data_IF_975874171653
#
_entry.id   IF_975874171653
#
_cell.length_a   1.000
_cell.length_b   1.000
_cell.length_c   1.000
_cell.angle_alpha   90.00
_cell.angle_beta   90.00
_cell.angle_gamma   90.00
#
_symmetry.space_group_name_H-M   'P 1'
#
loop_
_entity.id
_entity.type
_entity.pdbx_description
1 polymer ?
#
# COMPACT_ATOMS: atom_id res chain seq x y z
N UNK A 1 -49.98 -0.89 1.02
CA UNK A 1 -48.77 -1.90 1.11
C UNK A 1 -47.58 -1.93 -0.02
N UNK A 2 -46.86 -1.40 0.25
CA UNK A 2 -45.58 -1.09 -0.78
C UNK A 2 -44.51 -0.68 0.38
N UNK A 3 -44.08 -1.30 1.37
CA UNK A 3 -43.40 -0.37 2.12
C UNK A 3 -42.82 -1.57 2.66
N UNK A 4 -42.77 -3.07 2.83
CA UNK A 4 -43.10 -4.37 3.35
C UNK A 4 -41.70 -5.14 2.35
N UNK A 5 -42.21 -4.77 1.17
CA UNK A 5 -40.82 -5.42 0.04
C UNK A 5 -39.87 -5.02 -0.17
N UNK A 6 -39.29 -3.63 0.36
CA UNK A 6 -38.29 -3.17 0.18
C UNK A 6 -37.04 -2.97 1.24
N UNK A 7 -37.94 -3.62 2.67
CA UNK A 7 -37.38 -4.57 3.90
C UNK A 7 -36.82 -5.72 3.66
N UNK A 8 -37.30 -6.22 3.22
CA UNK A 8 -37.15 -7.49 2.68
C UNK A 8 -35.87 -8.41 1.75
N UNK A 9 -35.93 -7.18 0.79
CA UNK A 9 -34.35 -6.79 0.20
C UNK A 9 -33.62 -6.36 0.41
N UNK A 10 -33.58 -5.41 1.36
CA UNK A 10 -32.47 -4.87 2.11
C UNK A 10 -31.55 -5.67 3.23
N UNK A 11 -32.78 -7.25 3.94
CA UNK A 11 -32.14 -7.63 4.96
C UNK A 11 -31.72 -9.15 4.31
N UNK A 12 -32.39 -9.50 2.45
CA UNK A 12 -31.44 -10.27 2.28
C UNK A 12 -30.19 -9.74 1.49
N UNK A 13 -29.99 -8.68 1.46
CA UNK A 13 -28.35 -8.08 0.67
C UNK A 13 -27.41 -7.77 1.93
N UNK A 14 -28.19 -8.13 3.26
CA UNK A 14 -26.76 -7.89 4.58
C UNK A 14 -26.16 -9.61 4.94
N UNK A 15 -26.91 -10.53 4.05
CA UNK A 15 -26.73 -11.79 4.19
C UNK A 15 -25.65 -12.95 3.28
N UNK A 16 -24.78 -11.81 2.62
CA UNK A 16 -23.93 -12.46 1.71
C UNK A 16 -22.43 -11.66 1.95
N UNK A 17 -22.06 -11.17 3.25
CA UNK A 17 -20.67 -10.79 3.93
C UNK A 17 -20.36 -11.74 4.65
N UNK A 18 -20.42 -13.42 4.52
CA UNK A 18 -19.59 -14.47 5.23
C UNK A 18 -18.04 -14.11 5.62
N UNK A 19 -17.39 -12.85 6.12
CA UNK A 19 -16.07 -12.90 6.04
C UNK A 19 -15.58 -14.19 6.27
N UNK A 20 -15.04 -15.58 6.26
CA UNK A 20 -14.26 -16.10 5.62
C UNK A 20 -12.76 -16.44 6.33
N UNK A 21 -13.23 -16.30 7.75
CA UNK A 21 -11.66 -16.08 7.96
C UNK A 21 -10.70 -17.52 7.96
N UNK A 22 -9.60 -16.92 7.00
CA UNK A 22 -8.90 -18.32 6.81
C UNK A 22 -7.47 -17.91 7.05
N UNK A 23 -6.62 -18.33 8.15
CA UNK A 23 -5.75 -18.38 8.10
C UNK A 23 -4.37 -17.42 7.35
N UNK A 24 -4.05 -16.74 7.49
CA UNK A 24 -2.35 -16.28 6.73
C UNK A 24 -2.82 -15.72 5.34
N UNK A 25 -3.93 -14.63 5.38
CA UNK A 25 -3.55 -13.95 4.06
C UNK A 25 -4.53 -12.73 4.27
N UNK A 26 -4.26 -11.38 4.54
CA UNK A 26 -5.13 -10.47 4.76
C UNK A 26 -5.54 -9.82 3.73
N UNK A 27 -6.23 -9.84 2.73
CA UNK A 27 -6.85 -9.67 1.55
C UNK A 27 -8.19 -8.45 1.93
N UNK A 28 -7.45 -7.50 3.03
CA UNK A 28 -8.75 -6.06 3.48
C UNK A 28 -8.10 -4.98 2.90
N UNK A 29 -8.58 -4.63 1.98
CA UNK A 29 -8.46 -3.04 1.65
C UNK A 29 -8.41 -2.49 0.33
N UNK A 30 -7.71 -3.82 -0.41
CA UNK A 30 -7.77 -3.02 -1.66
C UNK A 30 -8.95 -2.48 -3.02
N UNK A 31 -10.26 -2.76 -2.25
CA UNK A 31 -11.65 -2.22 -3.10
C UNK A 31 -12.11 -1.16 -2.30
N UNK A 32 -10.87 -0.18 -1.67
CA UNK A 32 -11.03 0.67 -1.65
C UNK A 32 -10.30 2.20 -2.14
N UNK A 33 -10.14 1.88 -3.51
CA UNK A 33 -9.45 2.52 -4.44
C UNK A 33 -10.32 4.11 -4.90
N UNK A 34 -10.17 4.91 -4.57
CA UNK A 34 -11.04 6.08 -5.24
C UNK A 34 -10.92 6.34 -6.60
N UNK A 35 -12.26 6.61 -7.23
CA UNK A 35 -11.96 7.55 -8.76
C UNK A 35 -10.86 7.39 -9.86
N UNK A 36 -11.10 6.01 -10.50
CA UNK A 36 -10.62 5.47 -11.51
C UNK A 36 -11.11 6.15 -12.86
N UNK A 37 -10.99 7.65 -13.25
CA UNK A 37 -11.17 7.99 -14.51
C UNK A 37 -10.56 7.06 -15.31
N UNK A 38 -11.15 5.37 -15.86
CA UNK A 38 -10.95 5.04 -16.79
C UNK A 38 -10.74 5.08 -18.17
N UNK A 39 -9.66 5.91 -18.12
CA UNK A 39 -8.66 5.87 -20.13
C UNK A 39 -8.72 4.64 -20.69
N UNK A 40 -9.57 4.14 -21.18
CA UNK A 40 -9.70 3.19 -21.77
C UNK A 40 -8.68 2.99 -22.44
N UNK A 41 -7.34 1.85 -21.93
CA UNK A 41 -6.54 1.70 -23.01
C UNK A 41 -6.72 0.20 -23.58
N UNK A 42 -7.09 0.20 -24.93
CA UNK A 42 -7.39 -1.00 -25.38
C UNK A 42 -6.24 -1.88 -25.80
N UNK A 43 -6.33 -3.09 -25.53
CA UNK A 43 -5.74 -4.12 -26.13
C UNK A 43 -5.20 -5.09 -25.35
N UNK A 44 -5.27 -5.83 -25.36
CA UNK A 44 -5.40 -7.70 -23.99
C UNK A 44 -6.10 -7.12 -22.83
N UNK A 45 -7.23 -7.78 -22.56
CA UNK A 45 -7.73 -7.51 -21.07
C UNK A 45 -6.36 -8.39 -20.01
N UNK A 46 -6.05 -7.30 -19.39
CA UNK A 46 -5.15 -7.35 -18.45
C UNK A 46 -5.99 -7.04 -16.97
N UNK A 47 -6.48 -8.11 -16.21
CA UNK A 47 -7.01 -8.59 -15.18
C UNK A 47 -6.04 -6.90 -14.42
N UNK A 48 -6.99 -6.42 -13.59
CA UNK A 48 -6.12 -5.23 -12.52
C UNK A 48 -5.66 -6.00 -11.65
N UNK A 49 -4.35 -5.67 -11.82
CA UNK A 49 -3.15 -5.22 -10.38
C UNK A 49 -3.74 -6.15 -9.46
N UNK A 50 -3.17 -7.33 -8.83
CA UNK A 50 -3.23 -8.00 -8.04
C UNK A 50 -2.09 -8.10 -7.01
N UNK A 51 -2.30 -7.74 -5.80
CA UNK A 51 -1.95 -7.64 -4.46
C UNK A 51 -1.94 -8.57 -3.25
N UNK A 52 -1.08 -9.71 -2.81
CA UNK A 52 -1.02 -10.50 -1.92
C UNK A 52 -0.18 -10.10 -1.04
N UNK A 53 0.10 -10.32 0.29
CA UNK A 53 1.00 -9.41 1.40
C UNK A 53 0.70 -10.65 2.02
N UNK A 54 2.09 -10.80 2.42
CA UNK A 54 2.67 -12.12 3.47
C UNK A 54 3.32 -11.64 4.63
N UNK A 55 2.74 -10.44 5.57
CA UNK A 55 3.04 -10.53 6.71
C UNK A 55 3.79 -11.47 7.84
N UNK A 56 5.37 -10.90 7.72
CA UNK A 56 5.58 -11.63 9.44
C UNK A 56 5.65 -11.28 10.13
N UNK A 57 4.76 -11.72 11.47
CA UNK A 57 5.23 -11.37 12.85
C UNK A 57 6.43 -11.10 13.30
N UNK A 58 6.43 -9.46 13.93
CA UNK A 58 7.64 -8.80 14.28
C UNK A 58 8.94 -8.59 13.57
N UNK A 59 8.96 -6.98 13.41
CA UNK A 59 10.15 -6.35 12.77
C UNK A 59 11.07 -6.61 11.73
N UNK A 60 10.01 -7.89 10.90
CA UNK A 60 10.86 -8.43 9.44
C UNK A 60 9.76 -7.45 8.30
N UNK A 61 10.70 -6.97 7.40
CA UNK A 61 9.85 -7.17 6.11
C UNK A 61 8.84 -7.69 5.37
N UNK A 62 7.80 -7.17 5.50
CA UNK A 62 6.38 -7.83 4.82
C UNK A 62 6.86 -8.44 3.42
N UNK A 63 6.62 -9.47 2.93
CA UNK A 63 6.47 -9.89 1.23
C UNK A 63 5.18 -9.62 0.74
N UNK A 64 5.90 -8.67 -0.15
CA UNK A 64 4.63 -8.06 -0.82
C UNK A 64 5.04 -8.53 -2.41
N UNK A 65 3.83 -9.31 -2.97
CA UNK A 65 3.41 -9.76 -4.07
C UNK A 65 2.60 -8.89 -5.41
N UNK A 66 3.06 -8.61 -6.23
CA UNK A 66 2.36 -8.28 -7.48
C UNK A 66 2.01 -9.19 -8.10
N UNK A 67 0.72 -9.09 -9.16
CA UNK A 67 0.76 -9.42 -10.63
C UNK A 67 -0.15 -8.57 -10.99
N UNK A 68 0.07 -8.82 -12.74
CA UNK A 68 -0.20 -7.94 -13.79
C UNK A 68 0.61 -6.76 -14.42
N UNK A 69 1.93 -6.96 -13.74
CA UNK A 69 3.02 -5.82 -13.73
C UNK A 69 3.65 -6.17 -14.81
N UNK A 70 3.83 -4.87 -15.80
CA UNK A 70 4.44 -5.49 -17.03
C UNK A 70 5.44 -4.67 -17.14
N UNK A 71 5.67 -3.75 -16.51
CA UNK A 71 6.87 -2.29 -16.64
C UNK A 71 7.89 -2.95 -15.38
N UNK A 72 9.06 -2.02 -15.50
CA UNK A 72 10.01 -1.85 -14.34
C UNK A 72 9.16 -1.01 -13.11
N UNK A 73 9.23 -1.16 -11.88
CA UNK A 73 8.67 -0.64 -10.68
C UNK A 73 9.79 -0.16 -9.27
N UNK A 74 9.27 0.41 -8.50
CA UNK A 74 9.82 0.85 -7.80
C UNK A 74 8.50 0.57 -6.25
N UNK A 75 8.81 0.23 -5.48
CA UNK A 75 7.80 -0.22 -4.40
C UNK A 75 8.17 0.98 -2.89
N UNK A 76 7.68 1.30 -2.43
CA UNK A 76 7.74 2.29 -1.31
C UNK A 76 6.61 2.04 0.07
N UNK A 77 7.08 1.54 1.01
CA UNK A 77 6.41 1.19 2.00
C UNK A 77 5.59 2.14 3.17
N UNK A 78 4.80 2.68 3.07
CA UNK A 78 4.17 4.14 4.26
C UNK A 78 3.33 3.10 5.07
N UNK A 79 2.94 4.18 6.26
CA UNK A 79 2.41 3.99 7.56
C UNK A 79 1.92 5.12 7.93
N UNK A 80 0.63 5.28 9.29
CA UNK A 80 0.64 6.19 10.33
C UNK A 80 2.32 6.34 10.85
N UNK A 81 1.64 7.50 11.53
CA UNK A 81 2.70 7.48 12.69
C UNK A 81 1.90 6.64 13.74
N UNK A 82 2.88 6.23 14.32
CA UNK A 82 2.33 4.86 15.47
C UNK A 82 2.69 5.82 16.59
N UNK A 83 3.18 7.04 17.11
CA UNK A 83 3.00 7.59 18.13
C UNK A 83 2.33 8.94 18.17
N UNK A 84 1.55 9.16 16.59
CA UNK A 84 0.49 10.03 16.81
C UNK A 84 -0.99 9.53 17.58
N UNK A 85 -1.19 10.63 18.37
CA UNK A 85 -2.62 10.31 19.21
C UNK A 85 -3.67 9.76 18.39
N UNK A 86 -4.28 8.80 18.60
CA UNK A 86 -4.99 7.78 18.07
C UNK A 86 -6.35 8.76 18.13
N UNK A 87 -6.66 9.51 19.19
CA UNK A 87 -7.72 9.73 19.32
C UNK A 87 -8.32 11.34 18.38
N UNK A 88 -7.00 11.85 17.64
CA UNK A 88 -7.23 13.19 16.71
C UNK A 88 -7.17 12.20 15.14
N UNK A 89 -7.84 13.46 14.11
CA UNK A 89 -7.58 13.09 12.99
C UNK A 89 -6.47 12.76 12.51
N UNK A 90 -6.40 11.23 12.18
CA UNK A 90 -4.70 11.49 11.19
C UNK A 90 -4.84 11.96 9.66
N UNK A 91 -3.16 12.83 9.42
CA UNK A 91 -3.24 13.26 7.73
C UNK A 91 -3.36 11.52 7.54
N UNK A 92 -3.78 11.72 5.68
CA UNK A 92 -3.39 10.44 5.37
C UNK A 92 -1.85 9.70 5.59
N UNK A 93 -1.24 8.29 5.65
CA UNK A 93 0.31 7.66 5.75
C UNK A 93 1.12 8.65 5.05
N UNK A 94 2.33 8.75 5.59
CA UNK A 94 3.15 9.63 5.34
C UNK A 94 4.35 9.37 6.09
N UNK A 95 4.92 8.57 6.79
CA UNK A 95 5.86 7.60 7.20
C UNK A 95 6.50 6.75 6.16
N UNK A 96 7.80 7.29 6.09
CA UNK A 96 8.59 5.68 4.98
C UNK A 96 9.18 4.86 6.02
N UNK A 97 8.29 3.58 6.09
CA UNK A 97 8.50 2.60 6.80
C UNK A 97 9.73 1.70 5.37
N UNK A 98 9.82 1.59 4.72
CA UNK A 98 11.04 1.17 3.56
C UNK A 98 10.39 2.09 2.11
N UNK A 99 12.14 1.45 1.63
CA UNK A 99 12.27 1.71 0.26
C UNK A 99 12.59 0.35 -0.35
N UNK A 100 12.06 -0.11 -1.80
CA UNK A 100 12.84 -1.37 -2.27
C UNK A 100 13.20 -0.66 -3.69
N UNK A 101 14.33 -1.23 -4.09
CA UNK A 101 15.09 -1.23 -5.42
C UNK A 101 14.12 -1.42 -6.78
N UNK A 102 14.99 -1.24 -8.01
CA UNK A 102 14.26 -1.26 -9.22
C UNK A 102 13.82 -2.73 -9.53
N UNK A 103 12.82 -3.00 -9.67
CA UNK A 103 12.15 -4.54 -10.07
C UNK A 103 11.97 -4.61 -11.39
N UNK A 104 12.03 -5.69 -11.89
CA UNK A 104 11.37 -6.36 -13.06
C UNK A 104 10.53 -7.61 -12.82
N UNK A 105 9.44 -7.61 -13.42
CA UNK A 105 8.41 -8.29 -12.85
C UNK A 105 9.18 -9.64 -14.24
N UNK A 106 8.42 -10.54 -13.77
CA UNK A 106 8.87 -12.08 -14.51
C UNK A 106 7.63 -12.07 -15.54
N UNK A 107 8.12 -13.01 -16.45
CA UNK A 107 7.28 -13.35 -18.17
C UNK A 107 5.84 -13.17 -17.36
N UNK A 108 5.64 -13.69 -16.50
CA UNK A 108 3.89 -13.70 -16.30
C UNK A 108 3.50 -12.68 -15.79
N UNK A 109 4.34 -11.70 -15.57
CA UNK A 109 3.46 -10.12 -14.82
C UNK A 109 3.98 -10.38 -13.09
N UNK A 110 4.23 -11.48 -12.26
CA UNK A 110 4.17 -11.62 -11.35
C UNK A 110 5.56 -10.48 -10.79
N UNK A 111 5.61 -9.71 -10.23
CA UNK A 111 6.56 -9.06 -9.49
C UNK A 111 6.96 -9.12 -7.41
N UNK A 112 8.07 -9.38 -7.07
CA UNK A 112 7.82 -9.56 -5.73
C UNK A 112 8.78 -8.35 -5.39
N UNK A 113 8.28 -8.11 -3.99
CA UNK A 113 8.81 -6.38 -3.20
C UNK A 113 9.16 -6.95 -2.05
N UNK A 114 11.14 -6.83 -1.55
CA UNK A 114 11.19 -6.63 -0.37
C UNK A 114 12.14 -5.58 0.51
N UNK A 115 12.07 -4.95 1.54
CA UNK A 115 12.70 -4.05 1.98
C UNK A 115 13.86 -4.03 2.58
N UNK A 116 14.50 -4.92 2.38
CA UNK A 116 15.48 -5.50 3.20
C UNK A 116 16.80 -4.33 3.90
N UNK A 117 17.16 -3.72 3.20
CA UNK A 117 17.83 -2.47 3.09
C UNK A 117 17.71 -0.80 3.84
N UNK A 118 16.26 -0.86 3.82
CA UNK A 118 15.62 0.33 4.94
C UNK A 118 14.45 0.23 5.28
N UNK A 119 14.35 -1.08 5.25
CA UNK A 119 12.84 -1.83 6.50
C UNK A 119 12.96 -1.12 7.58
N UNK A 120 12.53 0.01 8.01
CA UNK A 120 12.85 -0.05 9.23
C UNK A 120 11.13 0.34 10.54
N UNK A 121 10.70 -0.15 11.29
CA UNK A 121 9.45 -0.30 12.39
C UNK A 121 9.53 -0.21 13.46
N UNK A 122 8.68 0.41 14.49
CA UNK A 122 8.72 0.04 15.83
C UNK A 122 7.72 -1.14 15.76
N UNK A 123 8.37 -1.88 17.21
CA UNK A 123 7.31 -3.13 17.57
C UNK A 123 6.11 -3.22 17.70
N UNK A 124 5.15 -3.73 16.90
CA UNK A 124 3.85 -3.38 17.18
C UNK A 124 3.46 -4.67 18.32
N UNK A 125 2.51 -4.38 19.62
CA UNK A 125 2.19 -5.46 20.08
C UNK A 125 0.99 -6.15 19.98
N UNK A 126 0.66 -7.34 19.68
CA UNK A 126 -0.59 -7.88 19.93
C UNK A 126 -1.73 -6.88 20.41
N UNK A 127 -2.93 -7.04 18.84
CA UNK A 127 -4.28 -6.10 18.84
C UNK A 127 -4.02 -5.02 19.07
N UNK A 128 -2.60 -4.31 18.65
CA UNK A 128 -2.78 -2.89 18.52
C UNK A 128 -1.89 -2.54 16.90
N UNK A 129 -2.43 -3.71 15.60
CA UNK A 129 -2.22 -3.55 14.85
C UNK A 129 -2.57 -1.87 13.85
N UNK A 130 -1.89 -1.44 13.19
CA UNK A 130 -1.98 -0.33 12.40
C UNK A 130 -1.56 -0.66 10.84
N UNK A 131 -2.46 -0.11 9.89
CA UNK A 131 -2.43 0.09 8.57
C UNK A 131 -1.12 0.30 8.11
N UNK A 132 -0.69 -0.65 7.24
CA UNK A 132 0.32 0.07 6.16
C UNK A 132 0.26 -0.28 4.46
N UNK A 133 0.39 1.05 3.68
CA UNK A 133 0.79 0.71 2.34
C UNK A 133 1.82 0.42 1.75
N UNK A 134 1.88 -0.59 1.05
CA UNK A 134 2.85 -0.22 -0.71
C UNK A 134 2.35 0.34 -1.89
N UNK A 135 3.36 1.40 -1.49
CA UNK A 135 2.55 1.81 -3.38
C UNK A 135 3.53 1.74 -4.28
N UNK A 136 3.00 1.56 -5.68
CA UNK A 136 3.83 0.57 -6.88
C UNK A 136 3.81 1.67 -7.40
N UNK A 137 5.33 2.50 -7.71
CA UNK A 137 5.89 3.71 -9.00
C UNK A 137 5.86 2.87 -10.00
N UNK A 138 5.50 3.54 -11.33
CA UNK A 138 6.31 3.29 -12.96
C UNK A 138 6.26 4.53 -13.54
N UNK A 139 7.81 5.23 -14.80
CA UNK A 139 8.80 4.09 -14.17
C UNK A 139 9.05 4.20 -13.06
N UNK A 140 10.39 3.37 -12.39
CA UNK A 140 11.17 3.12 -11.69
C UNK A 140 11.56 4.01 -10.95
N UNK A 141 11.62 4.75 -9.29
CA UNK A 141 11.79 5.99 -8.85
C UNK A 141 13.45 5.92 -9.10
N UNK A 142 13.83 7.33 -9.01
CA UNK A 142 15.24 7.73 -8.43
C UNK A 142 14.90 8.70 -7.46
N UNK A 143 16.42 7.77 -6.84
CA UNK A 143 16.26 8.75 -5.22
C UNK A 143 16.43 10.03 -5.43
N UNK A 144 15.54 10.86 -4.85
CA UNK A 144 16.03 12.58 -4.30
C UNK A 144 16.73 12.41 -2.89
N UNK A 145 17.39 13.82 -2.72
CA UNK A 145 17.57 13.79 -1.69
C UNK A 145 16.71 13.63 -0.65
N UNK A 146 15.57 14.36 -0.36
CA UNK A 146 14.58 13.96 0.71
C UNK A 146 14.37 12.38 0.96
N UNK A 147 14.57 11.33 0.21
CA UNK A 147 14.32 10.24 -0.01
C UNK A 147 15.63 9.58 0.62
N UNK A 148 16.36 10.24 -0.08
CA UNK A 148 18.11 9.56 0.37
C UNK A 148 18.73 9.84 1.97
N UNK A 149 17.81 11.06 2.84
CA UNK A 149 18.53 11.24 3.64
C UNK A 149 17.13 11.01 4.83
N UNK A 150 16.26 10.34 4.50
CA UNK A 150 15.63 9.16 5.21
C UNK A 150 15.82 7.99 5.27
N UNK A 151 16.80 7.18 4.21
CA UNK A 151 16.60 6.36 4.33
C UNK A 151 17.96 5.66 4.94
N UNK A 152 17.78 4.79 5.79
CA UNK A 152 18.89 3.74 6.84
C UNK A 152 18.46 4.53 8.35
N UNK A 153 17.45 5.59 8.02
CA UNK A 153 17.60 6.36 9.64
C UNK A 153 16.67 5.31 10.21
N UNK A 154 16.24 5.43 12.10
CA UNK A 154 15.36 4.99 12.60
C UNK A 154 14.33 5.22 12.27
N UNK A 155 13.11 4.54 12.41
CA UNK A 155 11.93 4.88 12.17
C UNK A 155 11.04 6.09 12.71
N UNK A 156 11.72 6.61 13.91
CA UNK A 156 11.18 7.86 14.38
C UNK A 156 12.36 9.10 14.28
N UNK A 157 12.88 8.73 12.92
CA UNK A 157 13.48 9.94 13.01
C UNK A 157 12.70 10.88 11.69
N UNK A 158 12.57 12.14 12.14
CA UNK A 158 11.90 13.33 11.34
C UNK A 158 11.75 13.03 10.12
N UNK A 159 13.02 12.72 9.27
CA UNK A 159 13.21 12.79 7.89
C UNK A 159 12.29 11.55 7.17
N UNK A 160 12.14 10.81 8.40
CA UNK A 160 11.04 9.62 7.60
C UNK A 160 9.47 9.94 7.70
N UNK A 161 9.78 11.41 8.16
CA UNK A 161 8.06 11.97 7.91
C UNK A 161 7.88 12.85 7.11
N UNK A 162 7.01 12.60 5.79
CA UNK A 162 6.36 13.52 4.63
C UNK A 162 5.03 13.40 5.23
N UNK A 163 4.04 13.72 6.16
CA UNK A 163 3.21 14.27 6.28
C UNK A 163 1.85 13.77 5.54
N UNK A 164 2.19 13.47 4.25
CA UNK A 164 0.87 12.46 3.79
C UNK A 164 1.66 11.44 2.37
N UNK A 165 0.95 10.97 1.83
CA UNK A 165 0.92 10.00 0.77
C UNK A 165 1.46 10.95 -0.61
N UNK A 166 0.30 12.10 -0.32
CA UNK A 166 0.18 12.90 -0.90
C UNK A 166 1.43 14.00 -1.40
N UNK A 167 2.00 13.97 -0.67
CA UNK A 167 3.08 15.26 0.17
C UNK A 167 4.15 14.32 -0.50
N UNK A 168 4.62 12.86 -0.13
CA UNK A 168 5.36 11.73 -0.91
C UNK A 168 5.43 11.70 -1.88
N UNK A 169 4.50 11.78 -2.71
CA UNK A 169 3.81 11.46 -4.22
C UNK A 169 4.21 12.90 -5.01
N UNK A 170 4.40 14.17 -4.31
CA UNK A 170 4.90 15.35 -4.80
C UNK A 170 6.01 15.22 -4.71
N UNK A 171 7.12 14.77 -3.49
CA UNK A 171 8.33 14.90 -3.52
C UNK A 171 9.09 13.97 -4.10
N UNK A 172 8.70 12.78 -4.22
CA UNK A 172 9.05 11.67 -5.04
C UNK A 172 9.05 12.33 -6.89
N UNK A 173 8.24 12.83 -7.51
CA UNK A 173 7.78 13.39 -8.65
C UNK A 173 8.87 14.70 -8.83
N UNK A 174 8.79 15.39 -7.94
CA UNK A 174 10.02 16.82 -7.97
C UNK A 174 11.40 16.28 -7.84
N UNK A 175 12.02 15.54 -7.33
CA UNK A 175 13.29 15.48 -6.74
C UNK A 175 13.59 13.87 -7.33
N UNK A 176 12.94 12.80 -8.24
CA UNK A 176 13.31 11.51 -8.40
C UNK A 176 13.02 11.48 -9.83
N UNK A 177 12.37 11.08 -10.50
CA UNK A 177 11.21 10.91 -11.95
C UNK A 177 10.19 11.71 -12.27
N UNK A 178 9.85 13.05 -12.50
CA UNK A 178 8.73 13.28 -12.70
C UNK A 178 7.59 12.23 -13.71
N UNK A 179 8.63 11.77 -14.61
CA UNK A 179 7.22 10.99 -15.43
C UNK A 179 6.66 10.07 -14.65
N UNK A 180 7.59 9.27 -13.18
CA UNK A 180 6.92 8.36 -12.13
C UNK A 180 5.76 8.60 -11.55
N UNK A 181 4.94 7.85 -11.90
CA UNK A 181 3.73 7.96 -11.12
C UNK A 181 3.36 6.67 -10.59
N UNK A 182 2.48 6.58 -9.27
CA UNK A 182 2.10 5.48 -8.12
C UNK A 182 1.13 5.29 -9.04
N UNK A 183 1.13 3.84 -9.59
CA UNK A 183 0.08 2.84 -10.47
C UNK A 183 -0.84 2.29 -9.94
N UNK A 184 -0.53 1.71 -8.33
CA UNK A 184 -1.22 1.20 -7.41
C UNK A 184 -0.84 1.48 -6.37
N UNK A 185 -1.42 0.99 -5.18
CA UNK A 185 -1.23 0.40 -3.90
C UNK A 185 -2.00 -1.04 -3.31
N UNK A 186 -0.97 -1.54 -2.22
CA UNK A 186 -1.77 -2.82 -1.85
C UNK A 186 -1.59 -2.06 0.01
N UNK A 187 -2.55 -1.92 0.98
CA UNK A 187 -3.07 -1.63 2.10
C UNK A 187 -3.01 -3.03 2.70
N UNK A 188 -2.30 -3.25 4.02
CA UNK A 188 -2.52 -4.32 4.87
C UNK A 188 -2.24 -3.81 6.20
N UNK A 189 -3.20 -5.00 7.07
CA UNK A 189 -2.52 -4.83 8.91
C UNK A 189 -1.39 -5.36 9.13
N UNK A 190 -0.52 -5.22 9.80
CA UNK A 190 0.21 -5.34 10.60
C UNK A 190 0.18 -5.56 12.04
N UNK A 191 -0.43 -6.59 12.60
CA UNK A 191 -0.92 -6.79 13.93
C UNK A 191 0.33 -7.99 15.05
#
# INVERSE_FOLDING_TARGET
MRFSLLLVNFLLYLNHVQCAYRNGSYNLLSLLSSNWKLRSYTSLGLNPPKCSVISSHHSRSPYITMYGLSRHYTAVLTGYDLHADKTMPRPNKGILYGLNAKVRPSITGKARFLFHSDFEMPFIKHGKGDEFCCHIYAPPLKMGPNLKAALGTRYSDPKRFFGSDEKLDIIIKSEGNPNSRRITSCCFIID
#
